data_IF_825534901339
#
_entry.id   IF_825534901339
#
_cell.length_a   1.000
_cell.length_b   1.000
_cell.length_c   1.000
_cell.angle_alpha   90.00
_cell.angle_beta   90.00
_cell.angle_gamma   90.00
#
_symmetry.space_group_name_H-M   'P 1'
#
loop_
_entity.id
_entity.type
_entity.pdbx_description
1 polymer ?
#
# COMPACT_ATOMS: atom_id res chain seq x y z
N UNK A 1 -11.40 -16.80 5.90
CA UNK A 1 -11.45 -15.54 5.39
C UNK A 1 -10.26 -14.69 4.25
N UNK A 2 -10.76 -14.51 3.64
CA UNK A 2 -9.22 -14.03 2.32
C UNK A 2 -8.64 -12.96 2.77
N UNK A 3 -6.89 -12.58 2.55
CA UNK A 3 -6.50 -11.42 3.19
C UNK A 3 -5.21 -12.12 1.77
N UNK A 4 -5.28 -11.22 1.07
CA UNK A 4 -4.62 -10.60 -0.25
C UNK A 4 -3.78 -9.27 0.24
N UNK A 5 -2.01 -9.17 -0.42
CA UNK A 5 -1.92 -8.03 -0.57
C UNK A 5 -2.25 -7.34 -2.16
N UNK A 6 -2.86 -6.10 -2.06
CA UNK A 6 -3.59 -5.54 -3.09
C UNK A 6 -2.93 -4.87 -4.07
N UNK A 7 -2.10 -5.42 -5.16
CA UNK A 7 -1.74 -4.12 -6.11
C UNK A 7 -1.64 -4.91 -7.24
N UNK A 8 -2.43 -4.29 -8.22
CA UNK A 8 -2.56 -4.84 -9.62
C UNK A 8 -0.40 -5.06 -10.03
N UNK A 9 -0.41 -6.33 -9.90
CA UNK A 9 1.07 -7.02 -10.52
C UNK A 9 1.06 -6.56 -12.18
N UNK A 10 0.49 -6.55 -13.07
CA UNK A 10 0.85 -6.53 -14.39
C UNK A 10 0.64 -5.19 -14.72
N UNK A 11 0.04 -4.28 -13.89
CA UNK A 11 0.27 -2.61 -14.03
C UNK A 11 1.74 -2.35 -13.61
N UNK A 12 2.13 -2.85 -11.83
CA UNK A 12 3.33 -2.81 -11.52
C UNK A 12 4.10 -3.26 -12.48
N UNK A 13 4.52 -4.34 -12.99
CA UNK A 13 5.60 -5.04 -13.76
C UNK A 13 5.88 -3.81 -15.21
N UNK A 14 4.59 -3.96 -15.81
CA UNK A 14 4.77 -2.70 -16.81
C UNK A 14 5.42 -1.04 -16.29
N UNK A 15 4.80 -0.82 -15.26
CA UNK A 15 5.47 0.91 -15.07
C UNK A 15 6.81 0.43 -14.52
N UNK A 16 7.21 -0.32 -13.57
CA UNK A 16 8.78 -0.99 -13.63
C UNK A 16 9.43 -1.38 -14.72
N UNK A 17 8.94 -1.48 -15.65
CA UNK A 17 9.70 -2.26 -17.05
C UNK A 17 9.98 -0.51 -17.59
N UNK A 18 9.20 0.09 -17.96
CA UNK A 18 9.26 1.53 -18.13
C UNK A 18 10.18 2.32 -17.53
N UNK A 19 9.81 2.47 -16.58
CA UNK A 19 10.90 3.01 -15.19
C UNK A 19 12.49 2.58 -15.90
N UNK A 20 12.62 1.24 -15.30
CA UNK A 20 14.50 0.71 -15.92
C UNK A 20 14.53 0.97 -17.03
N UNK A 21 13.80 1.34 -18.52
CA UNK A 21 13.79 1.62 -19.62
C UNK A 21 14.69 3.20 -19.62
N UNK A 22 13.57 3.44 -18.95
CA UNK A 22 13.90 5.09 -18.96
C UNK A 22 15.02 6.19 -18.00
N UNK A 23 15.53 4.80 -16.94
CA UNK A 23 16.29 5.10 -15.89
C UNK A 23 16.02 5.75 -15.00
N UNK A 24 14.81 5.41 -13.90
CA UNK A 24 14.13 6.36 -13.24
C UNK A 24 14.26 5.74 -11.91
N UNK A 25 15.49 5.37 -11.64
CA UNK A 25 15.96 4.73 -10.60
C UNK A 25 15.62 5.28 -9.08
N UNK A 26 15.75 6.79 -9.28
CA UNK A 26 15.73 7.86 -7.89
C UNK A 26 14.46 6.79 -7.09
N UNK A 27 14.65 6.98 -5.41
CA UNK A 27 13.27 6.43 -4.56
C UNK A 27 11.92 7.49 -4.68
N UNK A 28 12.22 8.58 -5.26
CA UNK A 28 11.34 9.20 -5.46
C UNK A 28 10.23 8.81 -6.65
N UNK A 29 10.86 8.22 -7.81
CA UNK A 29 10.00 7.66 -8.43
C UNK A 29 9.59 6.56 -8.20
N UNK A 30 9.77 5.83 -7.33
CA UNK A 30 9.07 4.70 -7.00
C UNK A 30 7.64 4.25 -6.43
N UNK A 31 6.98 5.83 -5.87
CA UNK A 31 5.29 5.80 -6.07
C UNK A 31 4.87 5.73 -6.82
N UNK A 32 4.96 6.11 -8.37
CA UNK A 32 4.64 6.44 -9.70
C UNK A 32 4.94 5.25 -10.12
N UNK A 33 5.51 3.88 -9.88
CA UNK A 33 5.63 2.56 -10.67
C UNK A 33 4.38 2.27 -9.39
N UNK A 34 3.97 2.49 -8.30
CA UNK A 34 3.08 1.69 -7.57
C UNK A 34 1.75 2.41 -7.73
N UNK A 35 1.60 3.14 -8.89
CA UNK A 35 0.51 4.31 -8.51
C UNK A 35 -1.06 3.51 -7.08
N UNK A 36 -1.70 4.80 -6.72
CA UNK A 36 -2.61 4.52 -6.03
C UNK A 36 -4.22 3.80 -6.74
N UNK A 37 -4.15 3.70 -8.23
CA UNK A 37 -5.13 3.43 -8.34
C UNK A 37 -4.86 1.39 -8.54
N UNK A 38 -3.71 1.28 -9.06
CA UNK A 38 -2.83 -0.27 -9.11
C UNK A 38 -3.43 -1.27 -7.81
N UNK A 39 -3.57 -0.06 -6.60
CA UNK A 39 -4.50 -0.49 -5.18
C UNK A 39 -4.93 -0.95 -5.25
N UNK A 40 -6.31 0.27 -5.73
CA UNK A 40 -7.57 0.40 -5.25
C UNK A 40 -8.31 -0.55 -6.45
N UNK A 41 -7.78 -1.53 -7.67
CA UNK A 41 -8.31 -2.05 -8.71
C UNK A 41 -8.40 -3.41 -8.18
N UNK A 42 -7.23 -3.94 -7.34
CA UNK A 42 -6.79 -5.37 -6.44
C UNK A 42 -7.77 -5.13 -5.65
N UNK A 43 -7.88 -3.96 -4.75
CA UNK A 43 -8.42 -4.44 -3.38
C UNK A 43 -10.07 -4.82 -3.78
N UNK A 44 -11.05 -3.99 -5.04
CA UNK A 44 -12.05 -3.86 -5.25
C UNK A 44 -12.16 -5.63 -6.27
N UNK A 45 -11.13 -6.16 -6.77
CA UNK A 45 -11.41 -7.21 -7.24
C UNK A 45 -11.24 -8.65 -6.23
N UNK A 46 -11.05 -8.37 -4.85
CA UNK A 46 -10.28 -8.94 -3.91
C UNK A 46 -11.58 -9.02 -2.95
N UNK A 47 -12.29 -7.60 -3.04
CA UNK A 47 -13.56 -7.90 -2.23
C UNK A 47 -15.02 -8.11 -2.64
N UNK A 48 -14.75 -7.89 -4.26
CA UNK A 48 -15.90 -8.80 -5.00
C UNK A 48 -15.49 -10.32 -4.98
N UNK A 49 -14.55 -10.69 -5.00
CA UNK A 49 -14.59 -12.08 -5.01
C UNK A 49 -14.97 -12.66 -3.84
N UNK A 50 -14.45 -12.10 -2.47
CA UNK A 50 -14.68 -12.56 -1.43
C UNK A 50 -16.54 -12.69 -1.00
N UNK A 51 -16.87 -11.99 -1.64
CA UNK A 51 -18.65 -11.08 -1.64
C UNK A 51 -19.32 -12.86 -2.34
N UNK A 52 -18.87 -13.03 -3.90
CA UNK A 52 -19.51 -13.99 -4.75
C UNK A 52 -19.07 -15.32 -4.30
N UNK A 53 -18.20 -15.28 -3.39
CA UNK A 53 -18.11 -16.92 -2.54
C UNK A 53 -18.94 -16.89 -1.69
N UNK A 54 -19.04 -15.84 -0.72
CA UNK A 54 -19.04 -15.91 0.48
C UNK A 54 -18.56 -16.17 1.94
N UNK A 55 -16.79 -15.64 1.48
CA UNK A 55 -16.36 -15.31 2.19
C UNK A 55 -15.80 -14.28 3.10
N UNK A 56 -15.10 -14.32 4.07
CA UNK A 56 -15.06 -12.72 4.42
C UNK A 56 -13.76 -12.81 4.18
N UNK A 57 -13.45 -11.05 3.64
CA UNK A 57 -12.12 -10.47 3.59
C UNK A 57 -11.77 -9.45 4.46
N UNK A 58 -10.77 -9.68 4.43
CA UNK A 58 -9.44 -8.76 5.66
C UNK A 58 -8.86 -8.18 4.35
N UNK A 59 -8.86 -6.44 4.26
CA UNK A 59 -7.52 -5.85 3.30
C UNK A 59 -6.63 -6.00 4.49
N UNK A 60 -5.69 -5.86 4.21
CA UNK A 60 -4.39 -5.53 4.55
C UNK A 60 -3.82 -4.05 4.16
N UNK A 61 -2.61 -3.63 5.07
CA UNK A 61 -2.06 -2.36 4.37
C UNK A 61 -2.10 -1.70 3.61
N UNK A 62 -3.55 -1.35 3.84
CA UNK A 62 -4.20 0.02 2.98
C UNK A 62 -3.46 1.80 2.82
N UNK A 63 -2.91 2.05 1.77
CA UNK A 63 -2.13 2.78 1.72
C UNK A 63 -2.55 4.42 1.49
N UNK A 64 -3.78 4.31 0.54
CA UNK A 64 -4.44 5.60 -0.55
C UNK A 64 -5.82 5.50 -0.03
N UNK A 65 -6.26 6.92 -0.26
CA UNK A 65 -7.78 7.13 -0.08
C UNK A 65 -8.74 6.55 -1.24
N UNK A 66 -8.17 5.90 -1.92
CA UNK A 66 -8.94 5.28 -3.24
C UNK A 66 -9.00 4.19 -2.94
N UNK A 67 -8.27 3.38 -2.54
CA UNK A 67 -8.30 1.86 -1.50
C UNK A 67 -9.62 1.90 -0.39
N UNK A 68 -9.16 2.74 0.37
CA UNK A 68 -9.98 2.99 1.54
C UNK A 68 -11.40 3.50 0.95
N UNK A 69 -12.05 4.11 -0.07
CA UNK A 69 -13.02 4.51 -0.68
C UNK A 69 -14.02 3.44 -1.76
N UNK A 70 -13.05 2.45 -1.86
CA UNK A 70 -13.26 1.40 -2.24
C UNK A 70 -13.88 0.23 -1.56
N UNK A 71 -13.50 0.11 -0.68
CA UNK A 71 -13.40 -0.99 0.92
C UNK A 71 -14.89 -0.61 1.54
N UNK A 72 -14.82 0.84 1.41
CA UNK A 72 -16.19 1.84 1.69
C UNK A 72 -17.61 0.92 1.70
N UNK A 73 -17.22 0.77 -0.01
CA UNK A 73 -18.42 0.60 -1.02
C UNK A 73 -19.07 -0.62 -0.75
N UNK A 74 -17.84 -1.67 0.12
CA UNK A 74 -18.45 -2.58 0.28
C UNK A 74 -18.76 -3.26 1.19
N UNK A 75 -18.87 -2.41 2.60
CA UNK A 75 -18.94 -2.54 3.98
C UNK A 75 -20.52 -2.16 4.08
N UNK A 76 -20.79 -4.04 4.56
CA UNK A 76 -21.91 -3.89 4.72
C UNK A 76 -21.97 -4.35 6.61
N UNK A 77 -22.17 -3.83 7.51
CA UNK A 77 -21.57 -3.72 9.04
C UNK A 77 -22.02 -4.62 9.60
N UNK A 78 -22.60 -6.25 8.92
CA UNK A 78 -22.29 -7.39 9.20
C UNK A 78 -20.71 -8.06 9.60
N UNK A 79 -20.12 -7.45 8.96
CA UNK A 79 -18.57 -7.04 8.61
C UNK A 79 -17.89 -8.72 8.17
N UNK A 80 -18.29 -8.72 7.33
CA UNK A 80 -17.96 -9.73 5.88
C UNK A 80 -16.67 -9.19 5.53
N UNK A 81 -16.51 -7.70 5.29
CA UNK A 81 -15.26 -6.79 5.13
C UNK A 81 -14.86 -6.26 6.30
N UNK A 82 -13.32 -6.48 6.12
CA UNK A 82 -12.94 -5.32 7.40
C UNK A 82 -11.51 -4.96 6.55
N UNK A 83 -10.78 -4.32 7.38
CA UNK A 83 -9.60 -3.81 6.79
C UNK A 83 -8.75 -2.69 7.82
N UNK A 84 -7.57 -2.87 7.68
CA UNK A 84 -6.12 -2.35 8.36
C UNK A 84 -5.10 -1.16 7.19
N UNK A 85 -5.02 -0.12 7.66
CA UNK A 85 -3.90 0.67 8.03
C UNK A 85 -2.69 0.04 8.10
N UNK A 86 -1.67 0.90 8.18
CA UNK A 86 -0.59 0.53 9.00
C UNK A 86 -0.20 2.17 9.33
N UNK A 87 1.44 2.25 10.12
CA UNK A 87 1.29 3.19 11.41
C UNK A 87 2.14 4.16 10.21
N UNK A 88 3.19 3.67 9.57
CA UNK A 88 3.68 4.51 8.29
C UNK A 88 2.77 4.95 7.47
N UNK A 89 1.83 4.61 7.21
CA UNK A 89 0.45 5.53 6.17
C UNK A 89 -0.26 6.49 6.76
N UNK A 90 -0.08 6.08 8.32
CA UNK A 90 -0.53 7.27 9.46
C UNK A 90 0.11 8.61 9.61
N UNK A 91 1.88 8.07 9.48
CA UNK A 91 2.85 9.38 10.17
C UNK A 91 3.90 9.71 9.06
N UNK A 92 4.30 9.21 7.94
CA UNK A 92 4.86 9.35 6.81
C UNK A 92 3.89 10.13 5.62
N UNK A 93 4.86 10.43 4.66
CA UNK A 93 4.34 11.15 3.49
C UNK A 93 5.99 10.77 2.42
N UNK A 94 5.78 11.06 1.14
CA UNK A 94 6.49 10.32 0.36
C UNK A 94 7.85 11.57 0.11
N UNK A 95 7.51 12.29 0.94
CA UNK A 95 8.57 13.67 1.19
C UNK A 95 9.86 12.50 1.78
N UNK A 96 9.44 11.21 2.42
CA UNK A 96 10.68 10.68 3.22
C UNK A 96 11.58 9.53 2.38
N UNK A 97 11.00 9.46 0.71
CA UNK A 97 12.26 9.29 -0.45
C UNK A 97 13.01 10.24 -0.41
N UNK A 98 13.07 11.25 -0.51
CA UNK A 98 13.99 12.60 -0.44
C UNK A 98 15.21 12.63 0.17
N UNK A 99 14.28 12.10 2.00
CA UNK A 99 14.98 12.21 2.99
C UNK A 99 16.14 10.94 3.74
N UNK A 100 15.37 9.69 3.12
CA UNK A 100 15.58 8.61 3.67
C UNK A 100 16.28 7.42 2.45
N UNK A 101 15.86 7.92 1.03
CA UNK A 101 16.61 7.12 -0.18
C UNK A 101 15.41 5.81 -0.20
N UNK A 102 16.09 4.56 -0.08
CA UNK A 102 15.74 3.91 0.01
C UNK A 102 15.32 2.58 0.86
N UNK A 103 15.07 3.35 2.13
CA UNK A 103 15.31 2.84 3.42
C UNK A 103 13.92 2.33 3.73
N UNK A 104 13.03 3.56 3.36
CA UNK A 104 12.03 3.44 3.46
C UNK A 104 10.71 2.65 2.72
N UNK A 105 11.71 1.52 1.57
CA UNK A 105 10.97 0.97 0.83
C UNK A 105 10.10 0.10 1.17
N UNK A 106 8.50 0.10 0.77
CA UNK A 106 7.88 -0.79 1.63
C UNK A 106 6.55 -0.79 0.17
N UNK A 107 5.69 -1.92 0.12
CA UNK A 107 4.53 -2.40 -1.08
C UNK A 107 3.57 -2.52 -0.39
N UNK A 108 2.17 -1.34 -0.50
CA UNK A 108 2.53 -0.46 -1.10
C UNK A 108 3.51 0.53 -0.89
N UNK A 109 4.02 1.77 -1.96
CA UNK A 109 4.44 3.10 -0.98
C UNK A 109 4.16 3.46 -0.37
N UNK A 110 4.33 4.49 0.57
CA UNK A 110 4.17 5.63 1.17
C UNK A 110 3.70 6.73 0.49
N UNK A 111 2.68 7.52 0.46
CA UNK A 111 2.13 8.19 0.26
C UNK A 111 1.84 9.61 0.25
N UNK A 112 0.97 10.40 -0.36
CA UNK A 112 0.81 11.92 -0.27
C UNK A 112 0.08 12.32 1.13
N UNK A 113 0.15 13.49 1.38
CA UNK A 113 -0.34 14.15 2.81
C UNK A 113 -1.91 14.00 2.47
N UNK A 114 -2.17 14.05 1.68
CA UNK A 114 -4.25 13.42 1.31
C UNK A 114 -4.23 12.23 1.50
N UNK A 115 -3.64 11.14 1.69
CA UNK A 115 -3.58 9.86 2.05
C UNK A 115 -3.68 9.26 3.06
N UNK A 116 -2.95 10.31 4.09
CA UNK A 116 -2.29 9.94 5.39
C UNK A 116 -3.54 10.81 6.15
N UNK A 117 -4.47 11.83 5.68
CA UNK A 117 -5.70 12.36 6.10
C UNK A 117 -6.64 11.46 5.84
N UNK A 118 -6.86 10.67 4.34
CA UNK A 118 -7.81 9.55 4.33
C UNK A 118 -7.61 9.05 5.35
N UNK A 119 -6.37 8.04 5.52
CA UNK A 119 -6.66 7.26 6.51
C UNK A 119 -7.20 7.12 8.10
N UNK A 120 -7.24 8.69 8.21
CA UNK A 120 -7.67 9.08 9.66
C UNK A 120 -9.00 9.13 9.69
N UNK A 121 -9.53 9.90 8.27
CA UNK A 121 -10.95 9.86 7.74
C UNK A 121 -11.49 8.64 8.29
N UNK A 122 -11.53 7.38 7.58
CA UNK A 122 -11.62 5.79 7.47
C UNK A 122 -11.74 5.15 8.31
N UNK A 123 -10.41 5.68 9.08
CA UNK A 123 -10.00 4.91 10.67
C UNK A 123 -11.33 5.46 11.83
N UNK A 124 -11.58 6.76 11.76
CA UNK A 124 -12.76 7.68 12.65
C UNK A 124 -14.09 7.16 11.75
N UNK A 125 -14.70 7.33 10.53
CA UNK A 125 -15.38 6.50 9.93
C UNK A 125 -16.26 4.65 10.05
N UNK A 126 -14.78 4.27 10.77
CA UNK A 126 -14.71 2.73 10.79
C UNK A 126 -14.36 2.06 9.42
N UNK A 127 -14.20 2.42 8.62
CA UNK A 127 -13.84 1.50 7.30
C UNK A 127 -12.71 0.84 7.50
N UNK A 128 -11.74 1.45 8.40
CA UNK A 128 -10.27 0.76 8.44
C UNK A 128 -10.49 0.83 10.13
N UNK A 129 -10.66 -0.60 10.49
CA UNK A 129 -10.67 -0.87 12.11
C UNK A 129 -9.60 -1.11 12.59
N UNK A 130 -8.48 -1.22 12.32
CA UNK A 130 -6.71 -1.47 12.60
C UNK A 130 -5.90 -0.94 12.20
N UNK A 131 -5.40 -0.28 13.32
CA UNK A 131 -3.43 0.26 12.91
C UNK A 131 -2.67 -0.75 13.22
N UNK A 132 -1.91 -1.26 12.04
CA UNK A 132 -0.99 -2.46 12.23
C UNK A 132 0.40 -2.23 12.68
N UNK A 133 1.28 -2.92 12.16
CA UNK A 133 2.99 -2.23 11.56
C UNK A 133 3.50 -2.75 9.99
N UNK A 134 2.97 -4.18 9.79
CA UNK A 134 3.25 -4.97 8.60
C UNK A 134 5.10 -4.61 8.81
N UNK A 135 5.18 -5.51 10.27
CA UNK A 135 6.79 -5.04 10.60
C UNK A 135 7.58 -6.05 9.54
N UNK A 136 8.73 -5.81 8.52
CA UNK A 136 9.33 -6.28 8.01
C UNK A 136 10.48 -5.78 7.76
N UNK A 137 11.43 -6.69 8.94
CA UNK A 137 13.05 -5.73 8.79
C UNK A 137 13.59 -6.56 8.10
N UNK A 138 14.56 -5.95 7.11
CA UNK A 138 15.93 -5.77 7.05
C UNK A 138 17.05 -5.27 7.49
N UNK A 139 18.27 -5.36 6.72
CA UNK A 139 19.53 -5.46 7.08
C UNK A 139 19.56 -4.19 6.10
N UNK A 140 20.31 -3.04 6.81
CA UNK A 140 20.26 -1.87 6.15
C UNK A 140 20.89 -2.40 4.67
N UNK A 141 21.89 -2.95 4.43
CA UNK A 141 22.58 -3.43 3.68
C UNK A 141 21.88 -3.82 2.39
N UNK A 142 20.78 -4.51 2.31
CA UNK A 142 20.01 -4.98 1.65
C UNK A 142 18.69 -3.69 1.06
N UNK A 143 18.90 -2.65 1.29
CA UNK A 143 18.65 -1.07 1.02
C UNK A 143 19.49 -0.15 0.57
N UNK A 144 20.12 -0.21 0.97
CA UNK A 144 21.58 0.73 0.65
C UNK A 144 21.90 0.23 -0.99
N UNK A 145 20.88 0.19 -1.93
CA UNK A 145 21.39 -0.22 -3.35
C UNK A 145 21.04 1.03 -4.32
N UNK A 146 21.63 1.19 -5.57
CA UNK A 146 21.46 2.23 -6.30
C UNK A 146 20.26 2.56 -6.93
N UNK A 147 19.39 1.39 -6.93
CA UNK A 147 18.26 1.80 -7.74
C UNK A 147 16.92 1.26 -6.94
N UNK A 148 15.93 1.85 -6.27
CA UNK A 148 14.71 1.52 -5.79
C UNK A 148 14.70 0.33 -6.43
N UNK A 149 14.02 -0.20 -7.37
CA UNK A 149 13.81 -1.71 -7.87
C UNK A 149 14.84 -2.90 -7.30
N UNK A 150 15.94 -1.99 -6.77
CA UNK A 150 16.88 -3.36 -6.40
C UNK A 150 17.10 -3.75 -4.39
N UNK A 151 15.80 -2.78 -4.17
CA UNK A 151 16.19 -2.69 -2.83
C UNK A 151 14.80 -3.73 -2.53
N UNK A 152 15.04 -4.56 -1.13
CA UNK A 152 13.99 -5.04 -0.54
C UNK A 152 12.96 -4.19 -0.32
N UNK A 153 11.73 -4.83 0.32
CA UNK A 153 9.98 -4.35 0.26
C UNK A 153 10.08 -4.54 1.71
N UNK A 154 9.94 -3.47 2.75
CA UNK A 154 10.00 -3.88 3.77
C UNK A 154 10.38 -2.62 4.93
N UNK A 155 9.82 -2.70 5.86
CA UNK A 155 10.38 -1.48 7.05
C UNK A 155 10.09 -2.29 8.42
N UNK A 156 11.09 -1.90 9.38
CA UNK A 156 10.61 -2.17 10.62
C UNK A 156 9.61 -1.10 11.33
N UNK A 157 9.07 -1.55 12.16
CA UNK A 157 7.54 -1.32 12.72
C UNK A 157 7.53 0.52 12.94
N UNK A 158 8.66 1.34 13.07
CA UNK A 158 9.43 2.25 13.13
C UNK A 158 9.35 2.53 15.16
#
# INVERSE_FOLDING_TARGET
VGVYHTEDASLIDALTARFKAEGRGDPTDYPQSRPDYAEAMAAEDAVRMAQETGAKYYGIHTSCRKSAEVLSQFRDDGSAVRAETCTHYTTLTDDVFETQGNLPMIAPPIRKQDDVEAMFEHLADGTLDVVSTDHCGYKRESKEVDNWWDSTFGANAL
#
